data_IF_046240295936
#
_entry.id   IF_046240295936
#
_cell.length_a   1.000
_cell.length_b   1.000
_cell.length_c   1.000
_cell.angle_alpha   90.00
_cell.angle_beta   90.00
_cell.angle_gamma   90.00
#
_symmetry.space_group_name_H-M   'P 1'
#
loop_
_entity.id
_entity.type
_entity.pdbx_description
1 polymer ?
#
# COMPACT_ATOMS: atom_id res chain seq x y z
N UNK A 1 -20.11 -18.67 1.14
CA UNK A 1 -18.37 -18.01 2.12
C UNK A 1 -17.50 -18.92 2.09
N UNK A 2 -16.85 -19.44 1.04
CA UNK A 2 -15.85 -20.80 1.37
C UNK A 2 -15.25 -20.50 2.40
N UNK A 3 -15.34 -21.98 3.40
CA UNK A 3 -14.45 -21.68 4.46
C UNK A 3 -13.43 -21.47 4.62
N UNK A 4 -12.84 -21.47 5.68
CA UNK A 4 -10.97 -20.75 5.28
C UNK A 4 -10.51 -20.63 6.83
N UNK A 5 -10.95 -22.32 6.64
CA UNK A 5 -9.77 -23.41 7.94
C UNK A 5 -7.95 -22.94 7.34
N UNK A 6 -7.24 -22.54 8.54
CA UNK A 6 -5.93 -22.26 8.02
C UNK A 6 -5.62 -23.53 7.89
N UNK A 7 -4.19 -23.92 7.44
CA UNK A 7 -3.57 -24.59 6.59
C UNK A 7 -2.44 -25.33 7.87
N UNK A 8 -3.29 -26.25 7.78
CA UNK A 8 -2.38 -27.30 9.23
C UNK A 8 -1.05 -27.08 9.45
N UNK A 9 -0.79 -27.12 10.38
CA UNK A 9 1.15 -26.38 11.33
C UNK A 9 1.73 -27.47 10.34
N UNK A 10 1.52 -28.55 10.25
CA UNK A 10 2.15 -29.85 9.94
C UNK A 10 2.44 -29.88 8.19
N UNK A 11 1.53 -29.61 7.51
CA UNK A 11 1.70 -28.76 6.40
C UNK A 11 2.61 -27.84 6.03
N UNK A 12 2.20 -26.89 6.94
CA UNK A 12 3.24 -25.41 6.70
C UNK A 12 4.60 -25.90 7.09
N UNK A 13 5.28 -26.74 7.92
CA UNK A 13 6.01 -27.35 8.33
C UNK A 13 6.96 -28.24 7.13
N UNK A 14 6.25 -29.05 6.20
CA UNK A 14 6.43 -29.92 5.45
C UNK A 14 7.24 -29.03 4.06
N UNK A 15 6.21 -28.03 4.12
CA UNK A 15 6.32 -26.61 2.81
C UNK A 15 7.67 -25.42 3.40
N UNK A 16 7.64 -25.80 4.43
CA UNK A 16 8.53 -24.42 4.85
C UNK A 16 9.89 -24.44 4.19
N UNK A 17 10.91 -25.30 3.78
CA UNK A 17 11.99 -25.12 2.88
C UNK A 17 11.58 -24.44 1.28
N UNK A 18 10.46 -25.10 0.64
CA UNK A 18 9.37 -24.14 -0.45
C UNK A 18 9.43 -22.51 -0.15
N UNK A 19 8.57 -22.59 0.57
CA UNK A 19 8.04 -21.25 1.23
C UNK A 19 8.78 -20.51 1.43
N UNK A 20 10.42 -20.82 2.07
CA UNK A 20 11.69 -19.85 2.05
C UNK A 20 12.13 -19.64 0.87
N UNK A 21 12.31 -20.70 -0.22
CA UNK A 21 12.92 -20.49 -1.05
C UNK A 21 12.14 -19.00 -1.54
N UNK A 22 10.45 -19.39 -1.81
CA UNK A 22 10.01 -18.80 -2.21
C UNK A 22 9.85 -16.68 -1.88
N UNK A 23 9.79 -17.19 -0.43
CA UNK A 23 9.81 -15.87 0.46
C UNK A 23 11.36 -15.08 -0.25
N UNK A 24 11.98 -15.95 -0.27
CA UNK A 24 13.99 -15.17 -0.39
C UNK A 24 13.98 -14.73 -2.18
N UNK A 25 13.07 -15.16 -3.07
CA UNK A 25 12.74 -14.90 -4.30
C UNK A 25 11.81 -13.39 -4.22
N UNK A 26 10.74 -13.47 -3.53
CA UNK A 26 9.91 -12.46 -3.81
C UNK A 26 10.37 -11.25 -3.04
N UNK A 27 11.51 -11.60 -1.68
CA UNK A 27 12.04 -10.67 -0.62
C UNK A 27 13.05 -10.03 -1.89
N UNK A 28 13.82 -10.68 -2.84
CA UNK A 28 15.18 -10.20 -3.79
C UNK A 28 13.84 -9.43 -4.60
N UNK A 29 13.48 -9.86 -5.42
CA UNK A 29 12.22 -9.10 -6.41
C UNK A 29 11.80 -7.98 -5.69
N UNK A 30 11.35 -7.60 -4.45
CA UNK A 30 10.32 -6.95 -4.11
C UNK A 30 11.06 -5.13 -4.21
N UNK A 31 10.25 -4.46 -5.58
CA UNK A 31 10.46 -3.12 -5.63
C UNK A 31 10.17 -2.43 -4.46
N UNK A 32 11.42 -1.71 -4.26
CA UNK A 32 11.34 -0.29 -2.83
C UNK A 32 10.51 1.03 -3.55
N UNK A 33 9.23 0.73 -3.47
CA UNK A 33 8.51 2.02 -4.20
C UNK A 33 8.92 3.68 -2.98
N UNK A 34 9.07 4.30 -4.20
CA UNK A 34 9.49 5.59 -3.47
C UNK A 34 8.15 6.41 -3.08
N UNK A 35 8.81 7.05 -1.96
CA UNK A 35 7.59 7.88 -1.38
C UNK A 35 7.26 9.02 -2.86
N UNK A 36 6.14 9.19 -2.97
CA UNK A 36 5.59 10.22 -4.48
C UNK A 36 6.26 11.97 -3.59
N UNK A 37 7.07 12.62 -4.88
CA UNK A 37 7.69 13.87 -4.80
C UNK A 37 6.04 14.48 -4.62
N UNK A 38 6.70 16.20 -4.19
CA UNK A 38 5.83 17.41 -4.01
C UNK A 38 5.42 17.19 -2.61
N UNK A 39 4.20 18.36 -2.40
CA UNK A 39 3.71 19.15 -0.90
C UNK A 39 3.20 18.40 -0.66
N UNK A 40 2.90 18.03 0.84
CA UNK A 40 2.12 17.04 1.15
C UNK A 40 0.94 18.21 2.07
N UNK A 41 1.18 19.13 1.96
CA UNK A 41 0.12 20.55 2.22
C UNK A 41 -0.19 21.20 2.06
N UNK A 42 -1.31 21.76 1.22
CA UNK A 42 -1.77 22.47 0.64
C UNK A 42 -3.18 22.98 0.73
N UNK A 43 -3.68 23.83 -0.08
CA UNK A 43 -5.04 24.28 -0.19
C UNK A 43 -5.65 24.74 -1.60
N UNK A 44 -7.05 23.84 -1.48
CA UNK A 44 -7.52 23.51 -3.00
C UNK A 44 -9.48 23.63 -2.99
N UNK A 45 -9.81 24.15 -3.86
CA UNK A 45 -11.56 24.12 -4.15
C UNK A 45 -11.73 25.92 -3.35
N UNK A 46 -12.85 26.06 -3.49
CA UNK A 46 -13.50 27.69 -3.18
C UNK A 46 -14.72 27.04 -2.15
N UNK A 47 -15.45 25.72 -2.09
CA UNK A 47 -15.99 25.25 -1.50
C UNK A 47 -15.87 25.17 0.34
N UNK A 48 -16.78 25.29 1.12
CA UNK A 48 -16.87 24.98 2.61
C UNK A 48 -15.36 23.97 3.32
N UNK A 49 -15.00 24.39 4.43
CA UNK A 49 -13.80 23.58 4.90
C UNK A 49 -13.94 21.56 4.93
N UNK A 50 -13.38 21.21 4.39
CA UNK A 50 -13.88 19.24 4.39
C UNK A 50 -12.68 19.31 5.70
N UNK A 51 -12.87 18.32 6.39
CA UNK A 51 -11.74 17.60 7.34
C UNK A 51 -12.31 15.80 7.02
N UNK A 52 -11.13 15.67 6.45
CA UNK A 52 -10.86 14.04 5.60
C UNK A 52 -9.36 13.40 7.13
N UNK A 53 -10.31 12.29 7.22
CA UNK A 53 -9.19 11.59 7.50
C UNK A 53 -8.30 10.46 6.68
N UNK A 54 -7.39 10.40 5.82
CA UNK A 54 -7.10 8.94 5.09
C UNK A 54 -5.87 8.21 5.74
N UNK A 55 -6.57 7.23 6.01
CA UNK A 55 -6.01 6.04 7.19
C UNK A 55 -5.73 4.84 5.84
N UNK A 56 -4.57 3.87 6.16
CA UNK A 56 -4.06 2.40 5.21
C UNK A 56 -2.56 2.41 5.85
N UNK A 57 -2.22 1.52 4.65
CA UNK A 57 -0.71 1.08 4.70
C UNK A 57 0.21 2.56 4.20
N UNK A 58 1.07 2.27 3.46
CA UNK A 58 1.51 3.05 3.19
C UNK A 58 0.96 3.59 1.60
N UNK A 59 0.75 2.76 0.81
CA UNK A 59 -0.33 3.62 -0.07
C UNK A 59 -1.19 4.30 0.22
N UNK A 60 -1.95 4.49 1.30
CA UNK A 60 -1.92 6.17 1.63
C UNK A 60 -1.66 7.21 1.73
N UNK A 61 -0.20 7.22 2.14
CA UNK A 61 0.79 8.15 1.93
C UNK A 61 1.13 8.12 0.35
N UNK A 62 0.76 7.48 -0.34
CA UNK A 62 0.70 7.68 -1.87
C UNK A 62 2.35 7.01 -2.39
N UNK A 63 2.39 5.99 -1.86
CA UNK A 63 4.09 5.29 -1.95
C UNK A 63 4.04 4.32 -2.94
N UNK A 64 4.39 4.69 -4.32
CA UNK A 64 4.02 4.31 -5.38
C UNK A 64 3.47 5.11 -6.80
N UNK A 65 3.22 5.98 -6.28
CA UNK A 65 2.73 7.22 -7.39
C UNK A 65 4.15 8.06 -7.33
N UNK A 66 4.19 9.26 -8.57
CA UNK A 66 5.33 9.33 -9.13
C UNK A 66 5.36 10.66 -8.61
N UNK A 67 4.39 11.82 -8.14
CA UNK A 67 3.81 12.77 -7.24
C UNK A 67 2.35 13.08 -6.25
N UNK A 68 2.53 13.70 -5.49
CA UNK A 68 1.92 14.28 -4.53
C UNK A 68 0.65 14.17 -5.29
N UNK A 69 0.31 14.51 -6.33
CA UNK A 69 -1.00 15.14 -7.32
C UNK A 69 -1.53 13.62 -7.84
N UNK A 70 -0.68 12.98 -8.38
CA UNK A 70 -1.10 11.58 -8.60
C UNK A 70 -1.48 10.47 -7.74
N UNK A 71 -0.95 10.65 -6.31
CA UNK A 71 -1.47 10.49 -4.82
C UNK A 71 -2.70 10.50 -4.40
N UNK A 72 -3.47 9.34 -3.64
CA UNK A 72 -4.52 9.56 -3.37
C UNK A 72 -5.38 10.93 -2.66
N UNK A 73 -4.48 11.59 -1.80
CA UNK A 73 -4.79 12.72 -1.56
C UNK A 73 -5.25 14.04 -2.67
N UNK A 74 -4.35 13.90 -3.69
CA UNK A 74 -4.01 14.77 -4.66
C UNK A 74 -5.19 14.55 -5.71
N UNK A 75 -5.72 13.05 -6.07
CA UNK A 75 -6.95 12.93 -6.82
C UNK A 75 -8.16 12.87 -5.77
N UNK A 76 -7.76 12.84 -4.94
CA UNK A 76 -9.18 13.18 -4.07
C UNK A 76 -9.46 14.60 -4.18
N UNK A 77 -8.43 15.61 -4.21
CA UNK A 77 -8.95 17.24 -4.36
C UNK A 77 -8.63 17.62 -5.31
N UNK A 78 -8.11 16.79 -6.59
CA UNK A 78 -7.98 17.29 -8.13
C UNK A 78 -9.49 17.38 -8.76
N UNK A 79 -9.34 17.98 -9.94
CA UNK A 79 -10.57 18.01 -10.40
C UNK A 79 -11.26 16.95 -10.91
#
# INVERSE_FOLDING_TARGET
>A
MPDRTPPSIWLLALLAPILAVQGRIVRRGAVRLREPDGPRAGRTGAGPSLRLLIAGDSSAAGVGADTQAEALSGRLVGE
#
